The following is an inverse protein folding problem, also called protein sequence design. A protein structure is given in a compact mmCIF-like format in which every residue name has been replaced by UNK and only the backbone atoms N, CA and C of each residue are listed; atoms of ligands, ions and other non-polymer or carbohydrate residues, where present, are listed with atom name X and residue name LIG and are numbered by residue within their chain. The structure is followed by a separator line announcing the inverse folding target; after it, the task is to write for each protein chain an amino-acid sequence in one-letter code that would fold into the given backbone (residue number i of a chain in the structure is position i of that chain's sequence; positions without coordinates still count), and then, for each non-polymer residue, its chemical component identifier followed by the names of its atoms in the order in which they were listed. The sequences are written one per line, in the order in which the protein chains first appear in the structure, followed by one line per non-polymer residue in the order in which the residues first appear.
data_IF_140478977485
#
_entry.id   IF_140478977485
#
_cell.length_a   1.000
_cell.length_b   1.000
_cell.length_c   1.000
_cell.angle_alpha   90.00
_cell.angle_beta   90.00
_cell.angle_gamma   90.00
#
_symmetry.space_group_name_H-M   'P 1'
#
loop_
_entity.id
_entity.type
_entity.pdbx_description
1 polymer ?
#
# COMPACT_ATOMS: atom_id res chain seq x y z
N UNK A 1 -53.85 32.55 -39.41
CA UNK A 1 -52.85 32.76 -40.45
C UNK A 1 -52.14 31.46 -40.89
N UNK A 2 -52.11 30.39 -41.70
CA UNK A 2 -51.48 29.04 -41.31
C UNK A 2 -50.54 29.07 -41.47
N UNK A 3 -49.61 28.43 -40.59
CA UNK A 3 -48.23 28.65 -40.15
C UNK A 3 -47.21 27.76 -41.61
N UNK A 4 -46.89 28.47 -41.92
CA UNK A 4 -46.11 27.89 -43.51
C UNK A 4 -44.93 27.59 -43.11
N UNK A 5 -44.27 26.26 -42.50
CA UNK A 5 -42.46 26.17 -42.50
C UNK A 5 -42.26 26.24 -43.65
N UNK A 6 -41.15 27.05 -43.92
CA UNK A 6 -40.64 27.21 -45.30
C UNK A 6 -39.57 25.94 -45.05
N UNK A 7 -39.39 25.07 -45.76
CA UNK A 7 -38.13 24.12 -46.09
C UNK A 7 -37.52 24.63 -47.17
N UNK A 8 -36.65 25.16 -46.87
CA UNK A 8 -35.64 25.70 -48.04
C UNK A 8 -34.36 24.61 -48.27
N UNK A 9 -34.55 24.02 -49.49
CA UNK A 9 -32.69 23.18 -50.01
C UNK A 9 -32.65 24.18 -51.17
N UNK A 10 -31.40 24.53 -51.33
CA UNK A 10 -30.21 24.95 -52.02
C UNK A 10 -29.29 23.87 -52.21
N UNK A 11 -29.58 23.45 -53.89
CA UNK A 11 -28.56 22.68 -54.08
C UNK A 11 -27.16 23.73 -54.85
N UNK A 12 -25.90 24.11 -54.26
CA UNK A 12 -25.21 24.87 -55.04
C UNK A 12 -24.62 23.91 -56.28
N UNK A 13 -24.37 25.18 -57.44
CA UNK A 13 -23.77 24.30 -58.40
C UNK A 13 -22.77 23.80 -58.77
N UNK A 14 -21.60 24.00 -57.05
CA UNK A 14 -20.53 23.25 -57.46
C UNK A 14 -20.63 22.53 -55.65
N UNK A 15 -21.20 21.43 -55.03
CA UNK A 15 -19.96 20.80 -54.44
C UNK A 15 -20.72 20.41 -52.50
N UNK A 16 -21.53 21.06 -52.13
CA UNK A 16 -21.92 21.55 -50.68
C UNK A 16 -23.63 21.38 -50.40
N UNK A 17 -24.53 20.35 -50.38
CA UNK A 17 -25.76 20.56 -49.88
C UNK A 17 -25.52 21.11 -48.76
N UNK A 18 -26.64 22.34 -48.63
CA UNK A 18 -26.64 22.78 -47.45
C UNK A 18 -28.48 23.19 -47.24
N UNK A 19 -28.74 22.43 -45.89
CA UNK A 19 -29.96 22.67 -45.21
C UNK A 19 -30.22 23.35 -44.17
N UNK A 20 -31.25 23.98 -44.44
CA UNK A 20 -31.32 25.62 -43.61
C UNK A 20 -33.00 25.41 -42.81
N UNK A 21 -33.35 25.46 -41.58
CA UNK A 21 -34.78 25.64 -41.14
C UNK A 21 -34.86 26.60 -39.98
N UNK A 22 -35.78 27.18 -40.14
CA UNK A 22 -35.74 29.36 -39.38
C UNK A 22 -37.22 28.61 -39.25
N UNK A 23 -37.55 29.81 -38.22
CA UNK A 23 -39.01 30.12 -37.59
C UNK A 23 -39.00 31.80 -38.38
N UNK A 24 -40.65 32.15 -38.41
CA UNK A 24 -40.93 33.43 -39.34
C UNK A 24 -40.90 34.36 -38.46
N UNK A 25 -40.19 34.64 -37.57
CA UNK A 25 -39.57 35.66 -37.38
C UNK A 25 -38.28 36.14 -37.84
N UNK A 26 -38.36 37.44 -38.05
CA UNK A 26 -36.56 38.22 -38.86
C UNK A 26 -35.53 38.19 -37.51
N UNK A 27 -34.66 36.65 -38.18
CA UNK A 27 -33.68 36.55 -37.07
C UNK A 27 -33.29 34.94 -36.78
N UNK A 28 -34.20 34.47 -36.60
CA UNK A 28 -34.45 32.90 -35.93
C UNK A 28 -33.81 32.20 -37.27
N UNK A 29 -32.35 31.33 -36.60
CA UNK A 29 -31.71 30.36 -36.99
C UNK A 29 -31.96 29.48 -36.29
N UNK A 30 -32.60 27.93 -36.48
CA UNK A 30 -33.14 26.54 -35.09
C UNK A 30 -31.94 25.81 -35.71
N UNK A 31 -31.66 25.20 -36.64
CA UNK A 31 -30.47 24.27 -37.13
C UNK A 31 -30.00 24.43 -38.54
N UNK A 32 -28.57 24.37 -38.98
CA UNK A 32 -28.08 24.14 -40.25
C UNK A 32 -27.17 22.88 -40.34
N UNK A 33 -27.42 22.82 -41.08
CA UNK A 33 -26.47 21.28 -41.81
C UNK A 33 -25.89 21.60 -43.33
N UNK A 34 -24.70 21.98 -43.16
CA UNK A 34 -23.47 21.76 -44.05
C UNK A 34 -23.48 20.55 -44.31
N UNK A 35 -22.91 20.50 -46.07
CA UNK A 35 -22.31 19.03 -46.55
C UNK A 35 -21.96 17.77 -45.69
N UNK A 36 -22.52 16.56 -45.60
CA UNK A 36 -22.68 15.44 -44.80
C UNK A 36 -21.49 14.53 -45.50
N UNK A 37 -21.39 14.83 -46.71
CA UNK A 37 -20.54 14.10 -47.81
C UNK A 37 -19.16 14.04 -48.18
N UNK A 38 -19.12 14.62 -47.73
CA UNK A 38 -17.09 15.10 -48.07
C UNK A 38 -16.67 15.48 -46.33
N UNK A 39 -15.07 14.86 -46.30
CA UNK A 39 -14.65 13.95 -45.35
C UNK A 39 -14.28 14.76 -43.96
N UNK A 40 -15.56 16.17 -43.77
CA UNK A 40 -15.21 17.11 -43.16
C UNK A 40 -16.41 17.33 -42.13
N UNK A 41 -18.07 16.61 -42.79
CA UNK A 41 -18.84 17.33 -42.31
C UNK A 41 -19.01 17.65 -41.01
N UNK A 42 -20.61 18.21 -40.44
CA UNK A 42 -20.89 18.13 -38.95
C UNK A 42 -22.02 19.22 -38.67
N UNK A 43 -22.95 18.28 -37.76
CA UNK A 43 -23.80 19.23 -36.96
C UNK A 43 -23.51 20.69 -36.24
N UNK A 44 -25.06 21.28 -36.30
CA UNK A 44 -24.23 22.66 -35.59
C UNK A 44 -25.49 22.99 -34.72
N UNK A 45 -26.07 23.20 -33.42
CA UNK A 45 -27.16 23.44 -32.80
C UNK A 45 -26.95 24.87 -32.05
N UNK A 46 -27.94 25.79 -32.45
CA UNK A 46 -27.70 26.89 -31.80
C UNK A 46 -28.80 27.74 -30.63
N UNK A 47 -28.84 28.47 -29.67
CA UNK A 47 -29.72 29.17 -29.26
C UNK A 47 -30.78 29.48 -30.49
N UNK A 48 -31.79 29.90 -29.34
CA UNK A 48 -33.33 30.76 -30.46
C UNK A 48 -32.68 32.10 -30.84
N UNK A 49 -31.55 32.51 -30.18
CA UNK A 49 -31.31 33.93 -30.46
C UNK A 49 -30.13 33.87 -32.53
N UNK A 50 -30.04 32.20 -32.56
CA UNK A 50 -29.30 32.29 -34.31
C UNK A 50 -27.56 32.39 -33.99
N UNK A 51 -27.17 32.97 -32.60
CA UNK A 51 -25.99 33.16 -32.47
C UNK A 51 -24.73 32.18 -31.77
N UNK A 52 -25.48 32.02 -30.59
CA UNK A 52 -24.97 30.94 -29.72
C UNK A 52 -25.14 29.41 -30.03
N UNK A 53 -23.62 28.56 -30.56
CA UNK A 53 -23.95 27.26 -30.42
C UNK A 53 -23.98 26.57 -29.22
N UNK A 54 -25.16 25.98 -28.89
CA UNK A 54 -25.29 24.89 -27.73
C UNK A 54 -24.57 23.52 -28.32
N UNK A 55 -24.28 22.31 -28.96
CA UNK A 55 -23.85 21.52 -29.56
C UNK A 55 -23.02 21.29 -30.97
N UNK A 56 -22.10 20.27 -31.02
CA UNK A 56 -21.52 19.98 -32.83
C UNK A 56 -21.37 18.85 -31.80
N UNK A 57 -21.77 18.65 -33.93
CA UNK A 57 -21.38 16.97 -34.06
C UNK A 57 -20.37 17.09 -35.00
N UNK A 58 -19.27 16.67 -35.43
CA UNK A 58 -17.96 16.24 -36.65
C UNK A 58 -17.42 14.94 -36.67
N UNK A 59 -17.51 14.48 -38.42
CA UNK A 59 -16.61 13.25 -38.37
C UNK A 59 -15.41 13.75 -39.28
N UNK A 60 -14.22 12.70 -38.80
CA UNK A 60 -13.29 12.69 -39.96
C UNK A 60 -12.83 11.15 -39.88
N UNK A 61 -11.98 10.81 -40.84
CA UNK A 61 -11.94 9.78 -41.62
C UNK A 61 -11.54 8.32 -40.55
N UNK A 62 -11.08 8.98 -39.53
CA UNK A 62 -11.34 7.51 -38.74
C UNK A 62 -11.51 8.04 -37.23
N UNK A 63 -12.64 8.51 -36.89
CA UNK A 63 -12.83 9.26 -35.33
C UNK A 63 -14.48 9.91 -35.88
N UNK A 64 -15.75 9.55 -34.95
CA UNK A 64 -16.92 10.37 -34.71
C UNK A 64 -16.93 10.92 -33.59
N UNK A 65 -17.03 12.03 -33.45
CA UNK A 65 -16.74 13.09 -32.42
C UNK A 65 -17.94 13.31 -31.84
N UNK A 66 -19.33 13.44 -30.46
CA UNK A 66 -19.80 14.08 -30.11
C UNK A 66 -19.89 14.67 -29.00
N UNK A 67 -19.83 16.57 -28.59
CA UNK A 67 -19.59 17.15 -28.38
C UNK A 67 -20.87 17.72 -27.33
N UNK A 68 -21.18 17.72 -26.14
CA UNK A 68 -22.13 17.97 -25.05
C UNK A 68 -22.11 17.80 -23.23
N UNK A 69 -22.84 18.67 -23.02
CA UNK A 69 -22.92 18.12 -21.42
C UNK A 69 -22.45 19.47 -20.50
N UNK A 70 -21.22 18.21 -19.43
CA UNK A 70 -20.66 17.18 -19.33
C UNK A 70 -20.39 16.56 -20.09
N UNK A 71 -19.61 16.60 -21.08
CA UNK A 71 -18.65 17.87 -21.65
C UNK A 71 -19.35 19.00 -20.87
N UNK A 72 -18.96 20.06 -20.42
CA UNK A 72 -19.00 21.12 -19.79
C UNK A 72 -19.31 21.86 -21.12
N UNK A 73 -20.68 21.99 -21.52
CA UNK A 73 -21.76 23.64 -22.39
C UNK A 73 -21.51 24.50 -21.52
N UNK A 74 -20.86 25.38 -20.90
CA UNK A 74 -21.61 26.43 -20.76
C UNK A 74 -21.47 26.79 -19.44
N UNK A 75 -20.34 26.98 -18.19
CA UNK A 75 -20.31 27.16 -16.74
C UNK A 75 -21.19 28.42 -16.59
N UNK A 76 -22.44 28.00 -15.41
CA UNK A 76 -23.02 29.11 -15.07
C UNK A 76 -22.96 29.33 -13.03
N UNK A 77 -21.94 29.37 -12.60
CA UNK A 77 -21.30 29.50 -11.42
C UNK A 77 -20.34 28.54 -10.75
N UNK A 78 -19.17 28.84 -10.70
CA UNK A 78 -17.89 28.26 -9.84
C UNK A 78 -17.45 27.14 -9.61
N UNK A 79 -16.99 26.00 -10.58
CA UNK A 79 -15.92 25.21 -9.99
C UNK A 79 -15.22 24.27 -11.19
N UNK A 80 -15.52 24.19 -12.43
CA UNK A 80 -14.46 22.98 -13.20
C UNK A 80 -14.53 23.37 -14.64
N UNK A 81 -13.74 23.23 -15.76
CA UNK A 81 -13.73 23.41 -17.19
C UNK A 81 -14.53 22.27 -17.88
N UNK A 82 -14.50 21.33 -17.43
CA UNK A 82 -14.93 19.53 -17.33
C UNK A 82 -15.43 19.00 -16.27
N UNK A 83 -16.71 19.03 -16.50
CA UNK A 83 -17.67 18.56 -15.52
C UNK A 83 -18.11 16.92 -16.12
N UNK A 84 -17.70 15.96 -15.56
CA UNK A 84 -17.94 14.72 -15.80
C UNK A 84 -19.10 13.84 -14.83
N UNK A 85 -19.67 14.50 -15.11
CA UNK A 85 -21.19 14.07 -14.26
C UNK A 85 -21.49 12.68 -14.66
N UNK A 86 -21.91 11.54 -13.44
CA UNK A 86 -21.77 10.34 -13.59
C UNK A 86 -23.36 10.21 -13.99
N UNK A 87 -23.82 8.79 -14.62
CA UNK A 87 -25.56 9.14 -14.72
C UNK A 87 -26.07 8.87 -13.49
N UNK A 88 -25.65 8.16 -12.32
CA UNK A 88 -26.08 7.78 -11.04
C UNK A 88 -25.60 8.15 -10.00
N UNK A 89 -25.59 8.17 -8.82
CA UNK A 89 -25.12 8.10 -7.84
C UNK A 89 -24.38 6.90 -7.14
N UNK A 90 -24.44 6.01 -7.59
CA UNK A 90 -24.36 4.62 -7.00
C UNK A 90 -22.94 3.77 -7.33
N UNK A 91 -22.72 2.97 -7.54
CA UNK A 91 -21.44 2.07 -8.15
C UNK A 91 -22.04 1.37 -9.14
N UNK A 92 -22.75 1.64 -10.26
CA UNK A 92 -23.62 0.55 -11.86
C UNK A 92 -22.89 1.80 -12.42
N UNK A 93 -22.37 2.64 -12.65
CA UNK A 93 -21.61 3.45 -13.65
C UNK A 93 -20.54 4.39 -13.20
N UNK A 94 -19.76 4.98 -14.14
CA UNK A 94 -18.78 5.60 -13.75
C UNK A 94 -19.44 7.02 -14.46
N UNK A 95 -18.58 8.18 -13.81
CA UNK A 95 -18.48 9.53 -14.27
C UNK A 95 -17.64 9.41 -15.55
N UNK A 96 -16.14 9.01 -15.89
CA UNK A 96 -15.42 9.09 -16.36
C UNK A 96 -14.66 7.82 -16.55
N UNK A 97 -14.39 7.19 -17.88
CA UNK A 97 -14.16 5.88 -18.35
C UNK A 97 -12.72 6.27 -18.95
N UNK A 98 -11.56 6.39 -18.98
CA UNK A 98 -10.55 5.94 -19.97
C UNK A 98 -9.80 4.36 -20.32
N UNK A 99 -9.85 4.09 -21.61
CA UNK A 99 -9.57 3.35 -21.95
C UNK A 99 -8.15 3.03 -22.64
N UNK A 100 -7.74 1.42 -23.20
CA UNK A 100 -7.03 1.51 -23.39
C UNK A 100 -7.87 0.96 -25.22
N UNK A 101 -6.71 0.85 -26.19
CA UNK A 101 -7.00 0.57 -27.82
C UNK A 101 -7.89 -0.53 -27.84
N UNK A 102 -7.92 -1.35 -26.80
CA UNK A 102 -8.46 -2.91 -26.85
C UNK A 102 -9.51 -2.68 -25.99
N UNK A 103 -10.37 -1.69 -25.39
CA UNK A 103 -11.63 -0.87 -24.51
C UNK A 103 -11.17 -1.28 -23.16
N UNK A 104 -9.79 -2.07 -22.82
CA UNK A 104 -9.50 -1.92 -21.21
C UNK A 104 -9.64 -0.84 -20.36
N UNK A 105 -10.21 -0.50 -19.38
CA UNK A 105 -10.43 0.89 -18.47
C UNK A 105 -8.93 0.93 -17.86
N UNK A 106 -8.27 1.71 -18.07
CA UNK A 106 -6.79 1.97 -17.62
C UNK A 106 -7.31 3.22 -16.21
N UNK A 107 -8.14 4.01 -16.13
CA UNK A 107 -8.59 4.79 -15.15
C UNK A 107 -10.12 5.00 -15.35
N UNK A 108 -10.74 4.77 -14.13
CA UNK A 108 -12.24 4.45 -14.16
C UNK A 108 -12.38 5.36 -12.36
N UNK A 109 -13.20 6.11 -12.76
CA UNK A 109 -14.17 7.12 -11.75
C UNK A 109 -15.20 6.53 -11.80
N UNK A 110 -15.49 6.15 -10.48
CA UNK A 110 -17.31 5.70 -10.59
C UNK A 110 -18.01 6.46 -9.80
N UNK A 111 -19.64 6.38 -10.02
CA UNK A 111 -20.19 7.39 -9.58
C UNK A 111 -20.58 7.64 -8.05
N UNK A 112 -19.97 6.54 -7.52
CA UNK A 112 -20.22 6.61 -6.15
C UNK A 112 -18.68 7.44 -5.41
N UNK A 113 -17.83 7.39 -6.14
CA UNK A 113 -16.95 8.36 -5.80
C UNK A 113 -15.65 7.44 -5.65
N UNK A 114 -15.88 6.34 -5.75
CA UNK A 114 -14.35 5.95 -5.68
C UNK A 114 -13.47 5.49 -7.17
N UNK A 115 -12.08 5.32 -7.29
CA UNK A 115 -11.28 5.66 -8.26
C UNK A 115 -10.75 4.25 -8.61
N UNK A 116 -11.30 4.13 -9.79
CA UNK A 116 -9.59 2.52 -10.17
C UNK A 116 -8.76 2.45 -11.29
N UNK A 117 -7.67 2.28 -10.99
CA UNK A 117 -6.76 2.40 -11.65
C UNK A 117 -5.96 0.81 -12.26
N UNK A 118 -6.80 0.31 -13.61
CA UNK A 118 -6.46 -0.60 -14.12
C UNK A 118 -7.73 -1.67 -13.56
N UNK A 119 -8.46 -1.08 -12.96
CA UNK A 119 -9.51 -1.91 -12.59
C UNK A 119 -10.78 -1.06 -11.93
N UNK A 120 -12.22 -1.84 -12.87
CA UNK A 120 -14.02 -1.00 -13.05
C UNK A 120 -14.69 -1.50 -11.60
N UNK A 121 -14.15 -2.40 -11.02
CA UNK A 121 -14.68 -2.17 -9.04
C UNK A 121 -13.87 -1.83 -8.30
N UNK A 122 -13.32 -0.86 -8.24
CA UNK A 122 -12.79 -0.44 -6.85
C UNK A 122 -13.49 -0.78 -5.67
N UNK A 123 -12.79 -1.88 -4.52
CA UNK A 123 -13.52 -2.12 -3.55
C UNK A 123 -13.28 -0.45 -2.23
N UNK A 124 -12.13 0.06 -2.21
CA UNK A 124 -11.34 0.91 -1.71
C UNK A 124 -11.96 2.50 -2.39
N UNK A 125 -11.43 3.84 -1.53
CA UNK A 125 -11.76 5.05 -2.10
C UNK A 125 -10.66 5.43 -3.39
N UNK A 126 -9.36 4.83 -3.40
CA UNK A 126 -8.82 4.47 -4.49
C UNK A 126 -8.19 2.97 -4.54
N UNK A 127 -8.36 2.19 -5.28
CA UNK A 127 -7.74 0.82 -5.34
C UNK A 127 -6.80 1.14 -7.02
N UNK A 128 -5.93 0.28 -6.38
CA UNK A 128 -4.51 0.65 -7.75
C UNK A 128 -4.43 -1.13 -8.09
N UNK A 129 -4.57 -1.80 -9.25
CA UNK A 129 -4.08 -2.35 -9.69
C UNK A 129 -3.44 -3.25 -10.69
N UNK A 130 -2.51 -3.76 -10.63
CA UNK A 130 -1.22 -4.40 -11.14
C UNK A 130 -1.34 -4.85 -12.18
N UNK A 131 -0.30 -4.64 -13.46
CA UNK A 131 -0.93 -5.71 -14.62
C UNK A 131 -0.74 -7.16 -14.66
N UNK A 132 -0.87 -7.85 -15.31
CA UNK A 132 -0.93 -9.34 -15.52
C UNK A 132 0.72 -9.42 -15.23
N UNK A 133 1.81 -8.31 -15.29
CA UNK A 133 3.25 -8.44 -16.02
C UNK A 133 4.26 -8.42 -14.41
N UNK A 134 3.17 -8.49 -13.69
CA UNK A 134 3.84 -8.04 -12.19
C UNK A 134 4.75 -7.10 -11.98
N UNK A 135 4.00 -5.62 -12.52
CA UNK A 135 4.39 -4.32 -12.35
C UNK A 135 3.84 -3.42 -10.88
N UNK A 136 4.81 -2.85 -10.50
CA UNK A 136 4.21 -1.98 -9.06
C UNK A 136 3.04 -0.94 -9.40
N UNK A 137 1.68 -1.35 -8.87
CA UNK A 137 0.75 -0.86 -9.00
C UNK A 137 0.98 0.04 -8.66
N UNK A 138 1.76 1.16 -7.30
CA UNK A 138 1.68 2.31 -7.25
C UNK A 138 3.41 2.41 -6.95
N UNK A 139 4.29 3.23 -7.72
CA UNK A 139 5.25 3.33 -7.50
C UNK A 139 6.04 5.07 -7.18
N UNK A 140 6.24 4.84 -5.57
CA UNK A 140 6.83 6.42 -5.06
C UNK A 140 8.39 6.24 -4.92
N UNK A 141 9.31 6.96 -5.91
CA UNK A 141 10.62 6.87 -5.61
C UNK A 141 11.28 8.49 -6.11
N UNK A 142 11.80 8.88 -5.50
CA UNK A 142 12.64 9.64 -5.94
C UNK A 142 14.42 9.60 -6.02
N UNK A 143 14.67 10.39 -6.86
CA UNK A 143 16.01 10.54 -7.63
C UNK A 143 17.03 11.25 -6.59
N UNK A 144 16.73 12.03 -5.48
CA UNK A 144 17.28 12.73 -4.89
C UNK A 144 18.43 11.89 -3.55
N UNK A 145 19.20 11.34 -3.07
CA UNK A 145 19.31 10.76 -1.50
C UNK A 145 19.13 12.23 -0.30
N UNK A 146 18.28 11.01 0.28
CA UNK A 146 17.98 11.60 1.70
C UNK A 146 16.48 12.40 2.03
N UNK A 147 15.41 11.80 0.89
CA UNK A 147 14.47 12.56 0.45
C UNK A 147 13.49 11.71 0.92
N UNK A 148 11.88 12.39 1.50
CA UNK A 148 11.19 11.50 2.09
C UNK A 148 10.51 11.33 1.04
N UNK A 149 10.29 10.30 0.76
CA UNK A 149 9.25 9.24 -0.57
C UNK A 149 8.04 9.80 -0.54
N UNK A 150 7.75 8.87 1.40
CA UNK A 150 6.47 8.85 1.33
C UNK A 150 6.62 9.44 3.23
N UNK A 151 5.06 10.39 2.91
CA UNK A 151 4.89 10.49 4.73
C UNK A 151 2.65 10.27 4.46
N UNK A 152 3.00 9.23 5.07
CA UNK A 152 1.42 8.66 5.40
C UNK A 152 0.59 9.25 6.34
N UNK A 153 0.53 10.40 6.45
CA UNK A 153 0.12 11.33 7.46
C UNK A 153 -1.61 10.92 8.19
N UNK A 154 -1.37 11.00 9.53
CA UNK A 154 -2.48 10.84 10.63
C UNK A 154 -3.56 10.03 10.28
N UNK A 155 -3.00 8.59 10.04
CA UNK A 155 -4.42 7.46 10.34
C UNK A 155 -4.30 7.64 11.13
N UNK A 156 -5.87 7.43 12.14
CA UNK A 156 -6.66 8.38 13.30
C UNK A 156 -6.18 7.52 14.10
N UNK A 157 -6.63 8.16 15.36
CA UNK A 157 -5.85 7.48 16.96
C UNK A 157 -6.73 6.60 17.42
N UNK A 158 -7.07 5.54 16.50
CA UNK A 158 -7.31 3.78 17.42
C UNK A 158 -7.30 3.02 16.56
N UNK A 159 -6.69 3.14 15.11
CA UNK A 159 -6.36 1.60 14.73
C UNK A 159 -5.29 1.77 13.45
N UNK A 160 -4.71 3.03 13.11
CA UNK A 160 -4.29 3.83 11.85
C UNK A 160 -3.01 3.09 11.57
N UNK A 161 -2.55 1.49 11.23
CA UNK A 161 -1.32 1.27 10.48
C UNK A 161 -1.06 1.32 9.17
N UNK A 162 0.07 1.35 8.12
CA UNK A 162 0.61 0.75 7.00
C UNK A 162 0.24 -0.62 7.11
N UNK A 163 -0.82 -1.40 6.91
CA UNK A 163 -0.85 -2.40 6.36
C UNK A 163 -0.40 -2.97 4.77
N UNK A 164 1.08 -3.47 5.19
CA UNK A 164 1.35 -4.40 4.11
C UNK A 164 1.06 -5.60 4.00
N UNK A 165 -0.40 -6.14 3.11
CA UNK A 165 -0.50 -7.41 2.45
C UNK A 165 0.60 -7.95 1.55
N UNK A 166 1.54 -8.84 2.27
CA UNK A 166 2.32 -9.91 0.77
C UNK A 166 1.42 -11.04 0.07
N UNK A 167 0.64 -10.66 -0.88
CA UNK A 167 0.27 -11.84 -1.83
C UNK A 167 0.89 -12.42 -2.73
N UNK A 168 1.89 -13.04 -2.49
CA UNK A 168 2.37 -14.23 -3.22
C UNK A 168 2.72 -15.59 -2.90
N UNK A 169 2.29 -16.21 -2.39
CA UNK A 169 1.25 -17.60 -1.69
C UNK A 169 2.80 -18.52 -1.47
N UNK A 170 3.84 -18.11 -1.02
CA UNK A 170 5.23 -19.04 -0.34
C UNK A 170 5.97 -18.34 0.25
N UNK A 171 6.80 -17.12 0.04
CA UNK A 171 7.34 -16.50 1.56
C UNK A 171 7.93 -15.00 1.40
N UNK A 172 7.31 -14.16 2.28
CA UNK A 172 7.73 -13.06 2.92
C UNK A 172 7.24 -12.35 3.80
N UNK A 173 7.96 -11.73 5.21
CA UNK A 173 7.25 -11.48 6.45
C UNK A 173 7.14 -9.59 6.38
N UNK A 174 7.50 -9.45 5.90
CA UNK A 174 8.23 -8.07 5.63
C UNK A 174 9.38 -7.68 6.24
N UNK A 175 10.59 -7.51 5.18
CA UNK A 175 11.83 -7.13 4.83
C UNK A 175 12.06 -5.18 5.33
N UNK A 176 12.93 -4.80 6.72
CA UNK A 176 13.62 -3.76 6.22
C UNK A 176 14.91 -3.95 6.05
N UNK A 177 14.98 -3.83 4.65
CA UNK A 177 16.16 -3.75 4.16
C UNK A 177 16.83 -2.11 4.00
N UNK A 178 18.25 -1.68 4.78
CA UNK A 178 18.99 -0.46 3.80
C UNK A 178 20.48 -1.25 3.51
N UNK A 179 20.80 -0.13 2.85
CA UNK A 179 22.22 -0.53 2.61
C UNK A 179 23.18 -0.54 3.73
N UNK A 180 22.57 -0.19 5.12
CA UNK A 180 23.51 0.22 6.17
C UNK A 180 22.47 0.05 7.46
N UNK A 181 22.43 0.37 8.50
CA UNK A 181 21.72 0.21 10.00
C UNK A 181 20.43 -0.23 9.79
N UNK A 182 19.71 -0.83 10.33
CA UNK A 182 18.21 -0.58 10.52
C UNK A 182 17.63 -0.46 11.67
N UNK A 183 17.26 1.06 11.77
CA UNK A 183 16.97 1.52 13.43
C UNK A 183 15.61 1.20 13.68
N UNK A 184 15.18 0.79 14.63
CA UNK A 184 13.19 0.71 15.16
C UNK A 184 13.93 1.41 16.14
N UNK A 185 13.29 2.66 16.17
CA UNK A 185 13.20 3.62 17.16
C UNK A 185 11.99 3.04 18.20
N UNK A 186 12.60 2.88 19.37
CA UNK A 186 11.49 2.43 20.54
C UNK A 186 10.90 1.32 20.80
N UNK A 187 10.11 0.19 19.96
CA UNK A 187 9.51 -0.70 20.22
C UNK A 187 9.53 -1.31 18.65
N UNK A 188 9.94 -3.04 18.28
CA UNK A 188 8.95 -3.32 17.05
C UNK A 188 8.35 -4.64 17.66
N UNK A 189 6.96 -4.55 17.34
CA UNK A 189 5.96 -5.32 17.48
C UNK A 189 6.09 -6.53 16.64
N UNK A 190 6.81 -8.05 16.47
CA UNK A 190 6.15 -9.14 16.08
C UNK A 190 5.28 -9.72 16.62
N UNK A 191 3.88 -10.32 16.23
CA UNK A 191 2.73 -10.70 16.49
C UNK A 191 1.74 -11.01 16.17
N UNK A 192 1.35 -11.92 15.37
CA UNK A 192 -0.03 -12.21 14.59
C UNK A 192 -1.09 -12.80 15.49
N UNK A 193 -2.05 -12.44 14.93
CA UNK A 193 -3.61 -13.18 15.01
C UNK A 193 -3.69 -14.22 15.75
N UNK A 194 -4.01 -14.22 16.99
CA UNK A 194 -4.65 -15.60 17.59
C UNK A 194 -4.00 -17.04 17.44
N UNK A 195 -2.89 -16.83 18.43
CA UNK A 195 -2.89 -18.10 18.84
C UNK A 195 -1.47 -18.85 18.35
N UNK A 196 -0.04 -18.35 19.10
CA UNK A 196 0.40 -19.42 19.67
C UNK A 196 1.93 -18.81 19.94
N UNK A 197 1.80 -19.14 21.21
CA UNK A 197 3.03 -19.45 22.57
C UNK A 197 3.56 -18.56 22.67
N UNK A 198 4.84 -17.59 21.68
CA UNK A 198 5.37 -16.56 22.12
C UNK A 198 5.61 -15.38 20.87
N UNK A 199 5.61 -14.47 21.75
CA UNK A 199 5.57 -12.59 21.08
C UNK A 199 6.94 -12.48 20.44
N UNK A 200 7.84 -12.77 20.95
CA UNK A 200 9.15 -13.10 20.09
C UNK A 200 9.89 -14.38 19.95
N UNK A 201 9.99 -14.62 18.69
CA UNK A 201 10.74 -16.23 17.88
C UNK A 201 11.69 -15.71 17.24
N UNK A 202 13.46 -16.05 17.47
CA UNK A 202 14.10 -15.90 17.31
C UNK A 202 14.62 -17.49 16.60
N UNK A 203 14.29 -17.60 15.30
CA UNK A 203 15.00 -18.72 14.67
C UNK A 203 16.42 -18.87 14.06
N UNK A 204 17.61 -19.32 14.38
CA UNK A 204 18.62 -19.92 13.31
C UNK A 204 18.38 -20.50 12.04
N UNK A 205 19.04 -19.81 11.33
CA UNK A 205 18.87 -20.53 9.85
C UNK A 205 19.62 -21.60 9.93
N UNK A 206 20.13 -22.03 10.68
CA UNK A 206 21.18 -23.87 10.27
C UNK A 206 20.59 -24.29 11.60
N UNK A 207 21.19 -25.82 11.69
CA UNK A 207 20.55 -26.56 12.94
C UNK A 207 22.04 -27.18 13.18
N UNK A 208 23.20 -26.17 13.21
CA UNK A 208 24.26 -26.28 13.27
C UNK A 208 25.30 -25.48 14.25
N UNK A 209 26.42 -25.89 14.64
CA UNK A 209 27.46 -24.77 14.83
C UNK A 209 27.91 -23.19 14.08
N UNK A 210 27.48 -23.32 13.28
CA UNK A 210 28.05 -22.43 11.69
C UNK A 210 27.28 -21.06 11.77
N UNK A 211 26.10 -20.76 12.64
CA UNK A 211 24.94 -19.48 12.74
C UNK A 211 24.30 -19.60 14.32
N UNK A 212 24.15 -17.98 14.58
CA UNK A 212 23.37 -18.25 15.32
C UNK A 212 22.15 -17.59 15.80
N UNK A 213 21.16 -17.82 16.08
CA UNK A 213 20.28 -17.69 16.08
C UNK A 213 20.13 -15.87 16.92
N UNK A 214 20.61 -15.68 18.16
CA UNK A 214 20.70 -14.50 18.80
C UNK A 214 21.67 -14.20 18.86
N UNK A 215 22.09 -12.79 18.28
CA UNK A 215 23.65 -12.37 18.71
C UNK A 215 23.25 -10.89 19.13
N UNK A 216 23.91 -10.77 20.67
CA UNK A 216 24.06 -9.08 21.00
C UNK A 216 25.58 -9.31 20.94
N UNK A 217 25.89 -7.79 20.72
CA UNK A 217 27.23 -6.86 20.24
C UNK A 217 26.98 -6.29 21.04
N UNK A 218 28.60 -5.91 21.53
CA UNK A 218 28.81 -4.26 21.84
C UNK A 218 29.53 -3.45 20.58
N UNK A 219 28.88 -2.35 20.89
CA UNK A 219 29.85 -1.33 19.67
C UNK A 219 30.98 -1.62 18.49
N UNK A 220 32.31 -2.43 19.68
CA UNK A 220 32.81 -3.47 18.90
C UNK A 220 32.47 -4.99 18.17
N UNK A 221 31.21 -5.19 18.10
CA UNK A 221 31.04 -6.34 17.57
C UNK A 221 31.52 -7.59 19.02
N UNK A 222 31.60 -7.36 19.82
CA UNK A 222 32.04 -8.41 20.65
C UNK A 222 31.06 -8.59 21.69
N UNK A 223 31.00 -10.24 21.55
CA UNK A 223 29.77 -10.91 21.82
C UNK A 223 29.47 -10.98 23.61
N UNK A 224 28.09 -10.52 23.83
CA UNK A 224 27.41 -10.57 25.27
C UNK A 224 26.57 -11.53 25.09
N UNK A 225 26.09 -11.59 23.92
CA UNK A 225 24.87 -12.99 24.26
C UNK A 225 24.82 -13.44 23.08
N UNK A 226 25.47 -14.73 22.81
CA UNK A 226 25.19 -15.40 21.55
C UNK A 226 24.50 -16.85 22.07
N UNK A 227 23.47 -16.84 21.38
CA UNK A 227 22.36 -18.36 21.39
C UNK A 227 22.87 -18.95 20.13
N UNK A 228 23.59 -20.15 19.85
CA UNK A 228 24.01 -20.77 18.72
C UNK A 228 23.18 -21.64 18.38
N UNK A 229 23.12 -22.21 17.08
CA UNK A 229 21.73 -22.79 16.59
C UNK A 229 21.74 -24.12 17.02
N UNK A 230 23.24 -24.65 17.64
CA UNK A 230 22.81 -25.96 18.31
C UNK A 230 22.37 -25.86 19.95
N UNK A 231 21.85 -25.05 20.04
CA UNK A 231 21.24 -24.50 21.59
C UNK A 231 22.67 -24.40 22.55
N UNK A 232 23.86 -23.85 22.46
CA UNK A 232 24.69 -23.75 23.10
C UNK A 232 24.95 -22.00 23.24
N UNK A 233 25.06 -21.72 24.82
CA UNK A 233 24.98 -20.36 25.21
C UNK A 233 26.57 -19.89 25.35
N UNK A 234 26.41 -18.55 24.99
CA UNK A 234 28.48 -18.06 25.16
C UNK A 234 27.78 -16.75 25.83
N UNK A 235 28.47 -15.91 26.37
CA UNK A 235 28.39 -15.01 27.29
C UNK A 235 29.83 -14.48 27.23
N UNK A 236 30.32 -13.49 26.52
CA UNK A 236 31.57 -13.30 25.95
C UNK A 236 32.37 -13.89 24.78
N UNK A 237 31.91 -15.09 24.62
CA UNK A 237 32.01 -15.68 23.60
C UNK A 237 31.02 -15.99 22.82
N UNK A 238 31.39 -16.18 20.72
CA UNK A 238 30.76 -16.89 20.00
C UNK A 238 31.41 -18.34 19.49
N UNK A 239 32.39 -18.87 20.90
CA UNK A 239 32.33 -20.30 20.10
C UNK A 239 32.57 -20.69 21.59
N UNK A 240 31.62 -20.84 22.33
CA UNK A 240 31.23 -21.98 23.86
C UNK A 240 31.70 -23.41 23.10
N UNK A 241 32.68 -23.57 24.63
CA UNK A 241 33.20 -24.82 24.32
C UNK A 241 32.21 -26.46 24.11
N UNK A 242 32.71 -27.23 23.19
CA UNK A 242 32.31 -28.47 22.98
C UNK A 242 30.74 -28.92 23.91
N UNK A 243 31.63 -29.44 24.95
CA UNK A 243 30.47 -29.74 26.37
C UNK A 243 29.56 -29.25 26.85
N UNK A 244 29.95 -27.73 26.44
CA UNK A 244 29.35 -26.50 27.79
C UNK A 244 27.90 -26.10 26.94
N UNK A 245 26.86 -26.50 27.63
CA UNK A 245 25.57 -25.48 27.14
C UNK A 245 25.62 -24.38 27.72
N UNK A 246 26.18 -23.74 28.53
CA UNK A 246 26.47 -22.20 28.87
C UNK A 246 28.33 -21.94 28.57
N UNK A 247 28.43 -21.08 28.36
CA UNK A 247 30.13 -21.20 27.73
C UNK A 247 29.98 -19.55 28.96
N UNK A 248 31.11 -19.11 30.12
CA UNK A 248 31.11 -17.89 30.60
C UNK A 248 32.60 -17.66 30.07
N UNK A 249 33.16 -16.38 29.21
CA UNK A 249 34.19 -16.39 29.13
C UNK A 249 34.62 -14.61 29.71
N UNK A 250 34.91 -14.47 30.45
CA UNK A 250 35.31 -12.92 31.09
C UNK A 250 36.84 -12.39 31.70
N UNK A 251 37.42 -11.57 31.55
CA UNK A 251 38.75 -10.98 32.81
C UNK A 251 38.38 -10.31 33.43
N UNK A 252 37.06 -9.50 33.65
CA UNK A 252 36.55 -8.39 35.02
C UNK A 252 35.36 -9.37 35.88
N UNK A 253 34.79 -10.49 35.30
CA UNK A 253 34.01 -10.65 36.28
C UNK A 253 33.97 -12.30 36.05
N UNK A 254 32.95 -12.65 37.09
CA UNK A 254 32.98 -14.40 37.55
C UNK A 254 31.48 -14.73 37.51
N UNK A 255 30.63 -15.70 37.56
CA UNK A 255 29.38 -16.06 37.72
C UNK A 255 29.48 -15.86 39.46
N UNK A 256 28.41 -15.16 39.83
CA UNK A 256 27.44 -15.26 41.03
C UNK A 256 26.72 -15.81 40.95
N UNK A 257 26.77 -17.23 41.68
CA UNK A 257 25.29 -18.72 41.64
C UNK A 257 24.15 -17.62 42.54
N UNK A 258 23.35 -17.72 43.07
CA UNK A 258 22.24 -17.16 43.86
C UNK A 258 23.06 -17.41 45.32
N UNK A 259 22.53 -16.41 45.98
CA UNK A 259 22.63 -15.79 47.50
C UNK A 259 21.88 -16.36 47.88
N UNK A 260 22.01 -17.02 48.92
CA UNK A 260 20.52 -16.71 50.15
C UNK A 260 21.01 -17.63 51.29
N UNK A 261 19.93 -17.35 52.52
CA UNK A 261 20.33 -17.75 54.28
C UNK A 261 20.22 -19.49 53.78
N UNK A 262 20.29 -20.10 55.29
CA UNK A 262 19.96 -21.57 55.46
C UNK A 262 18.59 -21.44 55.13
N UNK A 263 17.89 -20.52 55.48
CA UNK A 263 15.92 -20.96 55.64
C UNK A 263 15.28 -20.19 54.49
N UNK A 264 15.75 -19.83 53.65
CA UNK A 264 15.84 -19.41 52.11
C UNK A 264 16.20 -20.94 51.11
N UNK A 265 16.97 -20.93 51.45
CA UNK A 265 18.12 -22.12 50.71
C UNK A 265 16.76 -23.80 51.06
N UNK A 266 16.01 -23.73 52.24
CA UNK A 266 15.31 -24.81 52.72
C UNK A 266 13.89 -24.82 52.16
N UNK A 267 13.74 -23.34 51.78
CA UNK A 267 12.32 -23.54 51.09
C UNK A 267 12.49 -23.90 50.01
N UNK A 268 13.58 -23.88 49.35
CA UNK A 268 13.70 -24.47 47.84
C UNK A 268 12.69 -26.04 47.18
N UNK A 269 11.98 -25.98 46.84
CA UNK A 269 11.84 -27.40 45.80
C UNK A 269 13.19 -27.48 45.22
N UNK A 270 14.38 -28.00 46.09
CA UNK A 270 15.67 -28.27 45.52
C UNK A 270 15.58 -29.27 44.54
N UNK A 271 16.33 -29.24 43.53
CA UNK A 271 16.53 -30.79 42.69
C UNK A 271 18.31 -31.13 42.68
N UNK A 272 19.09 -32.10 42.32
CA UNK A 272 20.55 -32.48 42.69
C UNK A 272 20.86 -31.58 41.61
N UNK A 273 21.69 -30.90 41.79
CA UNK A 273 23.16 -30.60 40.86
C UNK A 273 22.76 -29.05 40.83
N UNK A 274 21.72 -28.54 41.60
CA UNK A 274 21.80 -27.10 42.47
C UNK A 274 23.09 -26.79 43.15
N UNK A 275 23.79 -25.35 42.54
CA UNK A 275 24.85 -25.17 42.86
C UNK A 275 24.18 -23.32 44.00
N UNK A 276 24.70 -23.22 45.06
CA UNK A 276 24.29 -21.66 45.10
C UNK A 276 25.66 -21.44 46.81
N UNK A 277 25.87 -20.16 46.60
CA UNK A 277 26.08 -19.64 47.79
C UNK A 277 25.41 -19.61 49.86
N UNK A 278 25.77 -20.06 50.57
CA UNK A 278 24.78 -19.92 51.64
C UNK A 278 25.04 -19.01 52.49
N UNK A 279 24.80 -17.44 52.71
CA UNK A 279 25.22 -16.26 53.76
C UNK A 279 25.41 -16.92 55.06
N UNK A 280 24.48 -17.73 55.34
CA UNK A 280 24.32 -17.83 57.05
C UNK A 280 25.72 -18.95 57.47
N UNK A 281 25.71 -19.73 56.45
CA UNK A 281 26.93 -21.09 56.36
C UNK A 281 28.11 -20.01 55.82
N UNK A 282 28.67 -19.12 54.75
CA UNK A 282 29.20 -19.04 54.39
C UNK A 282 30.23 -19.30 53.36
N UNK A 283 29.40 -20.53 52.56
CA UNK A 283 30.09 -21.14 52.14
C UNK A 283 29.04 -21.76 50.97
N UNK A 284 29.41 -22.37 50.28
CA UNK A 284 28.76 -23.39 48.89
C UNK A 284 28.33 -24.26 49.60
N UNK A 285 26.88 -24.52 49.00
CA UNK A 285 26.29 -25.90 49.20
C UNK A 285 25.64 -26.21 47.71
N UNK A 286 25.71 -27.61 48.58
CA UNK A 286 25.67 -28.60 46.71
C UNK A 286 24.24 -29.05 47.24
N UNK A 287 23.45 -29.31 45.96
CA UNK A 287 22.16 -30.35 46.53
C UNK A 287 22.79 -31.27 45.85
N UNK A 288 23.02 -32.84 46.58
CA UNK A 288 23.20 -33.57 46.44
C UNK A 288 22.16 -35.50 46.62
N UNK A 289 22.59 -36.23 46.65
CA UNK A 289 21.38 -37.41 47.40
C UNK A 289 20.29 -37.23 47.72
N UNK A 290 19.34 -35.87 47.51
CA UNK A 290 18.48 -35.57 48.13
C UNK A 290 18.39 -34.51 49.26
N UNK A 291 20.04 -34.45 49.90
CA UNK A 291 20.59 -33.57 50.85
C UNK A 291 21.41 -32.39 50.26
N UNK A 292 21.26 -31.12 51.40
CA UNK A 292 22.39 -29.73 51.03
C UNK A 292 23.64 -30.54 51.62
N UNK A 293 24.76 -30.35 51.37
CA UNK A 293 26.25 -30.92 51.33
C UNK A 293 27.33 -29.39 51.47
N UNK A 294 27.66 -29.44 51.93
CA UNK A 294 28.98 -28.27 52.07
C UNK A 294 30.31 -29.12 51.39
N UNK A 295 30.67 -28.64 50.54
CA UNK A 295 32.05 -29.19 49.95
C UNK A 295 32.96 -27.72 49.76
#
# INVERSE_FOLDING_TARGET
TTPTTILEIKTPSTGADTLIISSSAAGNRIVSLGAIFSDHGGVRVFQNDGTTERARLSAGPNSASFVLGSLSIGINSIGSRLVVKGATVDNTASGLNITDSADNSIFFVRNDGKVGINLINPATLLDVKADSTGSNAIRVSSSVAGNKIVTLGAISNDDGGVRVFLSDGTTENARISTNGDSWVINSFGIGILSGIGSKLVIKGTTADNTASGLNVTDSINYPLLFVRNDGKIGIGTANPATSALLDLTSTTGALLLSRMTTTQRDALTAVNGMILYNTTTGAFNFREGGAWVIK
#
